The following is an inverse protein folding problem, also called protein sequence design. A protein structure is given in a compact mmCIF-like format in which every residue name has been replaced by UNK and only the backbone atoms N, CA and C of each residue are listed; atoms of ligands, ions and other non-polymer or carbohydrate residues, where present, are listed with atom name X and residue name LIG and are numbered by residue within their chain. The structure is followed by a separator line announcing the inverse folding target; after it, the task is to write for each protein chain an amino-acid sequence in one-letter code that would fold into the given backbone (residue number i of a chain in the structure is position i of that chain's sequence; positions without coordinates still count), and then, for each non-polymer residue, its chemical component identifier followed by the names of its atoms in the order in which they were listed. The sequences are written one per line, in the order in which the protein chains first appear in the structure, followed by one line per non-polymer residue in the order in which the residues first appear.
data_IF_686376279502
#
_entry.id   IF_686376279502
#
_cell.length_a   1.000
_cell.length_b   1.000
_cell.length_c   1.000
_cell.angle_alpha   90.00
_cell.angle_beta   90.00
_cell.angle_gamma   90.00
#
_symmetry.space_group_name_H-M   'P 1'
#
loop_
_entity.id
_entity.type
_entity.pdbx_description
1 polymer ?
#
# COMPACT_ATOMS: atom_id res chain seq x y z
N UNK A 1 -31.14 -19.55 -39.14
CA UNK A 1 -32.18 -18.49 -39.12
C UNK A 1 -33.21 -19.29 -37.85
N UNK A 2 -33.25 -18.66 -36.94
CA UNK A 2 -34.25 -18.11 -35.83
C UNK A 2 -33.45 -17.29 -34.67
N UNK A 3 -33.38 -16.16 -33.91
CA UNK A 3 -34.60 -14.82 -34.09
C UNK A 3 -35.32 -15.54 -32.58
N UNK A 4 -34.21 -14.75 -31.26
CA UNK A 4 -35.34 -14.36 -31.11
C UNK A 4 -34.87 -12.69 -30.01
N UNK A 5 -35.49 -11.72 -29.34
CA UNK A 5 -35.26 -10.86 -29.14
C UNK A 5 -35.49 -10.17 -28.33
N UNK A 6 -35.77 -9.40 -27.35
CA UNK A 6 -34.84 -8.45 -26.01
C UNK A 6 -36.33 -7.93 -25.02
N UNK A 7 -36.38 -7.92 -24.16
CA UNK A 7 -36.88 -7.49 -23.11
C UNK A 7 -35.84 -5.83 -22.13
N UNK A 8 -36.50 -4.97 -22.28
CA UNK A 8 -35.80 -3.33 -21.74
C UNK A 8 -36.99 -3.34 -20.65
N UNK A 9 -36.51 -2.58 -19.99
CA UNK A 9 -36.86 -1.34 -19.33
C UNK A 9 -37.58 -1.47 -17.86
N UNK A 10 -37.16 -0.94 -16.91
CA UNK A 10 -37.91 0.55 -16.25
C UNK A 10 -37.22 1.45 -15.51
N UNK A 11 -37.08 2.80 -15.42
CA UNK A 11 -35.81 3.88 -14.58
C UNK A 11 -37.00 4.02 -13.66
N UNK A 12 -36.54 4.45 -12.29
CA UNK A 12 -37.43 5.26 -11.49
C UNK A 12 -36.62 6.37 -10.64
N UNK A 13 -36.45 7.32 -10.76
CA UNK A 13 -35.58 8.45 -9.88
C UNK A 13 -36.56 9.23 -9.19
N UNK A 14 -36.59 9.14 -8.07
CA UNK A 14 -37.06 10.15 -7.20
C UNK A 14 -36.07 11.05 -6.16
N UNK A 15 -36.21 12.64 -6.27
CA UNK A 15 -35.93 13.66 -5.94
C UNK A 15 -36.80 14.81 -5.23
N UNK A 16 -36.37 15.47 -4.46
CA UNK A 16 -36.82 16.54 -3.63
C UNK A 16 -37.16 16.00 -1.94
N UNK A 17 -37.20 17.12 -1.00
CA UNK A 17 -37.04 18.34 -1.01
C UNK A 17 -36.08 19.15 0.16
N UNK A 18 -35.94 20.00 0.00
CA UNK A 18 -35.45 20.87 1.15
C UNK A 18 -36.42 21.48 1.55
N UNK A 19 -36.00 21.51 3.04
CA UNK A 19 -36.42 22.79 4.53
C UNK A 19 -35.46 23.22 5.57
N UNK A 20 -35.48 24.26 5.38
CA UNK A 20 -34.38 25.04 5.99
C UNK A 20 -35.50 25.56 7.83
N UNK A 21 -34.57 24.77 8.96
CA UNK A 21 -35.31 25.26 9.69
C UNK A 21 -34.29 26.09 10.83
N UNK A 22 -33.99 27.75 10.71
CA UNK A 22 -33.39 28.55 11.48
C UNK A 22 -33.79 28.67 13.22
N UNK A 23 -33.43 28.21 13.96
CA UNK A 23 -33.78 28.67 15.64
C UNK A 23 -32.54 29.73 16.21
N UNK A 24 -32.54 31.36 15.79
CA UNK A 24 -32.30 31.82 16.51
C UNK A 24 -33.03 32.21 18.27
N UNK A 25 -32.01 32.09 18.93
CA UNK A 25 -32.41 32.90 20.45
C UNK A 25 -31.26 32.89 21.29
N UNK A 26 -31.54 34.32 21.82
CA UNK A 26 -30.34 34.84 22.40
C UNK A 26 -30.48 35.30 23.90
N UNK A 27 -29.33 34.92 24.98
CA UNK A 27 -29.29 35.83 26.09
C UNK A 27 -27.79 35.05 26.98
N UNK A 28 -26.36 35.58 26.70
CA UNK A 28 -25.98 36.80 27.89
C UNK A 28 -26.05 36.56 28.80
N UNK A 29 -24.40 36.02 29.22
CA UNK A 29 -23.57 37.16 30.37
C UNK A 29 -22.23 36.62 30.47
N UNK A 30 -21.55 36.97 29.95
CA UNK A 30 -19.90 37.48 30.75
C UNK A 30 -18.95 36.40 31.09
N UNK A 31 -17.94 36.58 30.82
CA UNK A 31 -16.29 36.96 31.53
C UNK A 31 -15.34 36.96 30.52
N UNK A 32 -14.56 37.81 30.62
CA UNK A 32 -13.27 38.21 30.16
C UNK A 32 -12.26 37.31 29.10
N UNK A 33 -12.18 38.81 28.42
CA UNK A 33 -10.91 39.06 27.46
C UNK A 33 -9.48 38.37 27.90
N UNK A 34 -8.77 38.05 27.02
CA UNK A 34 -7.96 39.56 26.20
C UNK A 34 -8.10 39.01 24.95
N UNK A 35 -8.35 40.23 24.40
CA UNK A 35 -7.93 40.78 22.84
C UNK A 35 -5.93 40.58 22.63
N UNK A 36 -5.72 39.69 21.27
CA UNK A 36 -5.28 39.96 20.46
C UNK A 36 -5.96 40.33 19.09
N UNK A 37 -4.69 41.79 18.90
CA UNK A 37 -5.57 42.09 17.98
C UNK A 37 -5.71 41.89 16.15
N UNK A 38 -6.73 41.91 15.68
CA UNK A 38 -6.19 41.05 14.05
C UNK A 38 -6.69 42.43 13.63
N UNK A 39 -5.56 42.98 12.55
CA UNK A 39 -5.74 43.49 11.93
C UNK A 39 -7.10 43.64 10.53
N UNK A 40 -7.72 43.96 10.28
CA UNK A 40 -8.85 43.80 9.18
C UNK A 40 -8.53 43.82 7.80
N UNK A 41 -7.92 43.00 7.20
CA UNK A 41 -7.48 42.54 5.65
C UNK A 41 -6.97 41.17 5.65
N UNK A 42 -7.15 40.25 5.39
CA UNK A 42 -7.32 39.08 4.47
C UNK A 42 -8.99 38.49 4.80
N UNK A 43 -9.73 38.18 3.56
CA UNK A 43 -10.60 37.07 3.81
C UNK A 43 -10.09 35.46 3.25
N UNK A 44 -9.43 34.89 4.17
CA UNK A 44 -9.75 33.71 4.20
C UNK A 44 -9.11 32.52 2.99
N UNK A 45 -8.12 32.64 3.31
CA UNK A 45 -7.18 31.32 3.17
C UNK A 45 -7.16 30.30 3.26
N UNK A 46 -7.70 29.41 3.34
CA UNK A 46 -8.07 28.12 3.92
C UNK A 46 -6.11 27.47 3.82
N UNK A 47 -5.66 27.09 4.89
CA UNK A 47 -4.14 26.21 4.78
C UNK A 47 -4.01 25.07 4.09
N UNK A 48 -3.14 25.74 2.91
CA UNK A 48 -3.14 24.50 1.66
C UNK A 48 -2.90 23.18 2.50
N UNK A 49 -3.69 22.50 2.44
CA UNK A 49 -3.43 20.81 2.25
C UNK A 49 -2.23 20.49 1.47
N UNK A 50 -1.09 20.96 1.79
CA UNK A 50 -0.39 20.07 0.48
C UNK A 50 0.15 18.94 1.31
N UNK A 51 -0.37 17.73 0.48
CA UNK A 51 -0.17 16.14 0.75
C UNK A 51 1.63 16.39 1.32
N UNK A 52 1.38 15.98 2.45
CA UNK A 52 2.82 15.05 3.18
C UNK A 52 3.47 14.96 1.98
N UNK A 53 5.13 15.56 2.17
CA UNK A 53 6.00 15.47 1.30
C UNK A 53 6.79 13.93 1.43
N UNK A 54 6.53 12.89 0.58
CA UNK A 54 7.29 11.92 1.09
C UNK A 54 9.28 12.37 1.08
N UNK A 55 9.46 11.98 2.47
CA UNK A 55 10.82 12.18 2.50
C UNK A 55 11.36 10.60 3.15
N UNK A 56 12.31 10.69 2.33
CA UNK A 56 12.99 9.53 3.11
C UNK A 56 14.30 9.22 4.12
N UNK A 57 14.18 8.54 4.79
CA UNK A 57 15.12 8.72 6.11
C UNK A 57 16.10 9.00 6.24
N UNK A 58 17.09 9.25 5.26
CA UNK A 58 18.57 9.17 5.13
C UNK A 58 19.38 9.99 3.75
N UNK A 59 20.25 10.64 3.45
CA UNK A 59 20.86 10.62 1.92
C UNK A 59 20.60 9.11 1.32
N UNK A 60 21.31 7.90 1.85
CA UNK A 60 21.30 6.72 1.44
C UNK A 60 20.10 6.26 0.53
N UNK A 61 18.89 6.09 2.15
CA UNK A 61 17.82 6.26 1.56
C UNK A 61 16.87 6.56 0.25
N UNK A 62 17.31 8.15 0.55
CA UNK A 62 17.07 8.94 -1.27
C UNK A 62 17.13 8.39 -1.96
N UNK A 63 19.01 7.75 -1.90
CA UNK A 63 19.96 7.40 -3.27
C UNK A 63 18.98 6.03 -3.85
N UNK A 64 18.52 5.45 -2.84
CA UNK A 64 18.34 3.82 -2.86
C UNK A 64 16.69 4.13 -3.81
N UNK A 65 15.57 5.20 -2.96
CA UNK A 65 14.79 5.42 -3.35
C UNK A 65 14.43 5.92 -4.88
N UNK A 66 16.09 6.44 -5.34
CA UNK A 66 16.29 7.10 -6.67
C UNK A 66 16.34 5.97 -7.76
N UNK A 67 17.11 5.16 -7.15
CA UNK A 67 17.94 3.51 -8.16
C UNK A 67 16.44 2.87 -7.77
N UNK A 68 15.40 2.47 -6.75
CA UNK A 68 13.72 2.36 -6.70
C UNK A 68 13.25 2.60 -7.82
N UNK A 69 12.84 4.35 -8.06
CA UNK A 69 12.31 4.94 -9.24
C UNK A 69 12.54 4.47 -10.49
N UNK A 70 13.78 4.75 -10.70
CA UNK A 70 14.47 4.56 -11.97
C UNK A 70 14.28 2.80 -12.56
N UNK A 71 14.25 1.73 -11.61
CA UNK A 71 14.06 0.46 -12.28
C UNK A 71 12.57 0.19 -12.07
N UNK A 72 11.82 1.06 -11.51
CA UNK A 72 10.34 0.91 -11.99
C UNK A 72 9.61 1.86 -13.40
N UNK A 73 10.64 2.74 -13.77
CA UNK A 73 10.00 3.14 -14.42
C UNK A 73 10.69 2.10 -16.12
N UNK A 74 12.21 1.78 -15.96
CA UNK A 74 12.75 1.63 -17.13
C UNK A 74 13.22 -0.02 -17.04
N UNK A 75 12.95 -1.03 -15.82
CA UNK A 75 12.72 -2.37 -16.63
C UNK A 75 11.56 -2.80 -16.98
N UNK A 76 11.72 -3.80 -17.58
CA UNK A 76 10.58 -4.57 -18.18
C UNK A 76 9.49 -5.40 -16.84
N UNK A 77 9.44 -5.75 -16.21
CA UNK A 77 9.13 -5.86 -14.80
C UNK A 77 7.96 -4.78 -14.41
N UNK A 78 9.09 -3.84 -13.84
CA UNK A 78 8.58 -2.38 -13.33
C UNK A 78 7.21 -2.20 -14.30
N UNK A 79 7.78 -2.01 -15.55
CA UNK A 79 6.27 -1.47 -16.54
C UNK A 79 5.01 -2.60 -16.76
N UNK A 80 5.81 -3.96 -16.39
CA UNK A 80 4.80 -5.12 -16.51
C UNK A 80 3.31 -4.57 -14.88
N UNK A 81 4.42 -4.59 -13.74
CA UNK A 81 3.86 -4.16 -12.65
C UNK A 81 2.73 -2.89 -12.70
N UNK A 82 3.87 -1.77 -13.28
CA UNK A 82 2.74 -0.33 -13.48
C UNK A 82 2.02 -0.82 -14.74
N UNK A 83 1.35 -2.01 -15.45
CA UNK A 83 0.37 -1.64 -16.34
C UNK A 83 -0.61 -2.75 -15.55
N UNK A 84 -0.28 -3.47 -14.65
CA UNK A 84 -0.94 -4.56 -14.03
C UNK A 84 -1.78 -3.20 -12.74
N UNK A 85 -1.01 -2.40 -12.01
CA UNK A 85 -1.65 -1.40 -11.16
C UNK A 85 -2.44 -0.32 -11.50
N UNK A 86 -2.52 -0.05 -12.82
CA UNK A 86 -2.64 1.22 -13.60
C UNK A 86 -4.40 0.28 -13.62
N UNK A 87 -4.65 -0.83 -14.18
CA UNK A 87 -5.95 -1.05 -14.19
C UNK A 87 -7.19 -0.94 -13.25
N UNK A 88 -8.12 -1.00 -13.56
CA UNK A 88 -9.56 -0.30 -12.41
C UNK A 88 -9.83 -1.56 -11.83
N UNK A 89 -10.46 -1.46 -10.27
CA UNK A 89 -10.75 -2.09 -9.72
C UNK A 89 -11.63 -3.10 -10.45
N UNK A 90 -11.69 -4.88 -10.46
CA UNK A 90 -11.45 -5.59 -11.23
C UNK A 90 -11.49 -6.04 -12.56
N UNK A 91 -10.25 -5.62 -12.88
CA UNK A 91 -9.81 -5.52 -14.32
C UNK A 91 -8.78 -6.91 -13.96
N UNK A 92 -8.26 -7.08 -12.91
CA UNK A 92 -7.13 -7.46 -12.70
C UNK A 92 -7.31 -8.44 -11.05
N UNK A 93 -6.54 -9.48 -11.16
CA UNK A 93 -6.74 -9.74 -9.72
C UNK A 93 -5.90 -9.38 -8.64
N UNK A 94 -5.82 -9.53 -7.59
CA UNK A 94 -4.99 -9.29 -6.31
C UNK A 94 -3.67 -10.59 -6.44
N UNK A 95 -3.84 -12.04 -6.91
CA UNK A 95 -2.65 -12.79 -7.41
C UNK A 95 -1.83 -11.87 -8.08
N UNK A 96 -2.58 -11.17 -9.24
CA UNK A 96 -1.72 -11.05 -10.42
C UNK A 96 -0.63 -9.71 -10.10
N UNK A 97 -1.35 -9.10 -9.33
CA UNK A 97 -0.88 -7.62 -8.78
C UNK A 97 0.55 -8.24 -8.04
N UNK A 98 0.03 -9.37 -7.18
CA UNK A 98 1.23 -9.09 -6.39
C UNK A 98 2.27 -10.33 -7.50
N UNK A 99 2.16 -10.90 -7.91
CA UNK A 99 2.79 -11.95 -8.95
C UNK A 99 3.88 -10.89 -9.64
N UNK A 100 2.80 -9.74 -10.37
CA UNK A 100 3.79 -8.59 -11.10
C UNK A 100 4.66 -7.70 -10.22
N UNK A 101 4.41 -7.52 -9.11
CA UNK A 101 5.03 -7.27 -7.91
C UNK A 101 6.21 -8.04 -7.42
N UNK A 102 6.15 -8.80 -6.78
CA UNK A 102 7.56 -9.74 -6.90
C UNK A 102 8.37 -10.04 -8.00
N UNK A 103 7.61 -10.01 -8.92
CA UNK A 103 8.83 -9.91 -10.19
C UNK A 103 9.39 -9.11 -10.92
N UNK A 104 8.94 -7.46 -10.20
CA UNK A 104 9.87 -6.24 -10.35
C UNK A 104 11.14 -6.39 -8.89
N UNK A 105 10.64 -6.55 -7.97
CA UNK A 105 10.96 -6.55 -6.41
C UNK A 105 12.52 -7.65 -6.98
N UNK A 106 12.16 -8.56 -7.19
CA UNK A 106 13.24 -10.07 -7.65
C UNK A 106 13.75 -9.06 -8.33
N UNK A 107 13.87 -8.48 -10.14
CA UNK A 107 14.22 -7.72 -10.55
C UNK A 107 15.51 -6.67 -10.55
N UNK A 108 14.38 -5.70 -8.95
CA UNK A 108 15.16 -4.57 -8.52
C UNK A 108 16.32 -5.52 -7.64
N UNK A 109 16.15 -6.57 -6.47
CA UNK A 109 17.09 -6.71 -6.06
C UNK A 109 18.83 -7.47 -6.90
N UNK A 110 18.22 -8.31 -8.00
CA UNK A 110 19.14 -8.99 -8.60
C UNK A 110 19.96 -8.01 -9.68
N UNK A 111 19.25 -7.04 -10.68
CA UNK A 111 19.90 -6.50 -11.63
C UNK A 111 20.04 -5.79 -10.95
N UNK A 112 19.65 -4.85 -9.90
CA UNK A 112 20.19 -3.25 -9.75
C UNK A 112 21.34 -3.32 -8.61
N UNK A 113 21.11 -4.92 -7.98
CA UNK A 113 22.23 -4.91 -6.67
C UNK A 113 23.51 -3.82 -6.58
N UNK A 114 24.25 -3.83 -7.54
CA UNK A 114 25.38 -2.90 -8.09
C UNK A 114 24.94 -1.40 -7.46
N UNK A 115 24.05 -1.04 -7.81
CA UNK A 115 23.52 0.47 -8.38
C UNK A 115 22.90 0.46 -6.88
N UNK A 116 22.38 -0.19 -6.27
CA UNK A 116 21.58 -0.45 -4.67
C UNK A 116 22.87 -0.24 -3.90
N UNK A 117 23.77 -1.08 -3.92
CA UNK A 117 24.80 -1.27 -2.85
C UNK A 117 25.77 0.46 -3.65
N UNK A 118 25.95 1.20 -4.37
CA UNK A 118 26.43 1.92 -4.33
C UNK A 118 25.85 3.22 -3.63
N UNK A 119 24.38 3.38 -3.83
CA UNK A 119 23.51 4.17 -2.78
C UNK A 119 23.46 3.98 -1.64
N UNK A 120 23.45 2.57 -0.90
CA UNK A 120 23.28 2.35 0.86
C UNK A 120 24.54 2.82 1.12
N UNK A 121 24.82 4.42 1.34
CA UNK A 121 25.78 5.16 1.86
C UNK A 121 26.06 5.41 3.51
N UNK A 122 24.91 4.99 4.03
CA UNK A 122 24.64 4.81 5.79
C UNK A 122 24.17 3.70 5.98
N UNK A 123 24.35 3.77 7.57
CA UNK A 123 23.89 2.26 8.25
C UNK A 123 22.13 2.22 7.28
N UNK A 124 21.23 2.87 7.56
CA UNK A 124 20.02 2.95 7.55
C UNK A 124 19.43 2.66 6.12
N UNK A 125 20.52 3.02 5.01
CA UNK A 125 20.30 2.85 3.40
C UNK A 125 21.08 1.39 3.26
N UNK A 126 21.72 0.76 4.25
CA UNK A 126 22.54 -1.01 4.66
C UNK A 126 21.72 -1.54 5.38
N UNK A 127 20.65 -1.20 6.20
CA UNK A 127 20.05 -1.65 6.92
C UNK A 127 18.71 -2.29 5.65
N UNK A 128 17.95 -1.36 5.36
CA UNK A 128 17.23 -1.30 4.40
C UNK A 128 17.36 -2.59 2.63
N UNK A 129 18.71 -1.94 2.20
CA UNK A 129 19.23 -3.24 1.66
C UNK A 129 19.82 -4.76 2.02
N UNK A 130 19.41 -4.99 2.86
CA UNK A 130 19.30 -6.08 3.77
C UNK A 130 18.17 -6.49 3.98
N UNK A 131 17.03 -5.79 4.24
CA UNK A 131 15.80 -6.25 4.30
C UNK A 131 15.17 -6.37 3.22
N UNK A 132 15.53 -5.81 1.62
CA UNK A 132 15.27 -5.94 0.21
C UNK A 132 15.62 -7.61 0.27
N UNK A 133 16.71 -7.85 0.59
CA UNK A 133 16.99 -9.25 0.16
C UNK A 133 16.01 -10.52 0.93
N UNK A 134 16.02 -9.91 2.31
CA UNK A 134 14.95 -10.41 2.97
C UNK A 134 13.32 -10.57 2.67
N UNK A 135 13.16 -9.64 2.15
CA UNK A 135 11.91 -9.41 1.73
C UNK A 135 11.31 -10.44 0.08
N UNK A 136 12.09 -10.20 -0.79
CA UNK A 136 12.41 -11.36 -2.16
C UNK A 136 12.54 -12.60 -1.61
N UNK A 137 13.58 -12.98 -0.75
CA UNK A 137 13.63 -14.34 -0.33
C UNK A 137 12.76 -15.34 0.60
N UNK A 138 12.26 -14.18 1.49
CA UNK A 138 10.75 -14.25 2.38
C UNK A 138 9.56 -15.00 1.26
N UNK A 139 9.34 -13.70 0.40
CA UNK A 139 8.21 -13.67 -0.45
C UNK A 139 7.94 -15.09 -1.15
N UNK A 140 9.11 -14.53 -1.90
CA UNK A 140 9.52 -16.29 -3.08
C UNK A 140 9.23 -17.43 -2.46
N UNK A 141 9.79 -18.29 -1.06
CA UNK A 141 9.22 -18.93 -0.68
C UNK A 141 8.09 -19.48 0.06
N UNK A 142 7.53 -18.11 0.72
CA UNK A 142 5.85 -18.16 0.64
C UNK A 142 5.10 -18.78 -0.07
N UNK A 143 5.26 -17.54 -1.35
CA UNK A 143 4.65 -17.73 -2.77
C UNK A 143 4.96 -19.78 -3.22
N UNK A 144 5.83 -19.81 -3.15
CA UNK A 144 6.46 -21.09 -4.44
C UNK A 144 5.50 -22.65 -2.90
N UNK A 145 5.34 -21.82 -2.40
CA UNK A 145 4.95 -23.20 -1.15
C UNK A 145 5.67 -23.77 -0.52
N UNK A 146 7.14 -23.43 -0.45
CA UNK A 146 8.27 -24.08 -0.24
C UNK A 146 7.96 -23.76 1.28
N UNK A 147 7.69 -23.07 1.97
CA UNK A 147 7.42 -23.03 3.38
C UNK A 147 5.97 -23.33 2.93
N UNK A 148 4.72 -24.12 3.46
CA UNK A 148 3.92 -24.54 3.77
C UNK A 148 3.63 -23.96 4.51
N UNK A 149 1.84 -23.33 4.53
CA UNK A 149 1.28 -22.53 5.90
C UNK A 149 0.79 -23.57 6.84
N UNK A 150 0.36 -24.92 6.51
CA UNK A 150 -0.09 -25.48 7.51
C UNK A 150 1.56 -26.97 7.82
N UNK A 151 1.72 -27.17 9.46
CA UNK A 151 2.41 -28.16 9.21
C UNK A 151 2.41 -29.73 8.91
N UNK A 152 0.96 -29.60 9.02
CA UNK A 152 0.39 -30.49 8.32
C UNK A 152 -0.82 -30.75 7.22
N UNK A 153 -0.77 -30.95 6.32
CA UNK A 153 -1.94 -30.23 5.20
C UNK A 153 -3.29 -31.15 5.55
N UNK A 154 -3.35 -32.74 5.93
CA UNK A 154 -4.47 -33.47 6.32
C UNK A 154 -4.82 -33.05 7.21
N UNK A 155 -3.99 -33.11 8.48
CA UNK A 155 -4.34 -32.95 9.90
C UNK A 155 -5.44 -31.24 10.00
N UNK A 156 -4.59 -30.30 9.37
CA UNK A 156 -5.28 -29.09 8.74
C UNK A 156 -6.54 -28.66 8.66
N UNK A 157 -6.91 -29.87 7.28
CA UNK A 157 -8.27 -29.74 6.99
C UNK A 157 -9.05 -30.63 7.24
N UNK A 158 -8.47 -31.78 8.83
CA UNK A 158 -10.02 -32.36 9.57
C UNK A 158 -9.94 -31.32 10.49
N UNK A 159 -8.99 -30.73 10.68
CA UNK A 159 -9.48 -29.61 11.58
C UNK A 159 -10.31 -28.53 11.37
N UNK A 160 -10.34 -27.97 9.81
CA UNK A 160 -11.47 -27.47 9.11
C UNK A 160 -12.55 -27.74 9.19
N UNK A 161 -12.67 -29.02 9.28
CA UNK A 161 -14.05 -30.17 8.45
C UNK A 161 -14.84 -30.21 10.07
N UNK A 162 -14.11 -30.11 10.92
CA UNK A 162 -14.63 -30.04 12.28
C UNK A 162 -14.73 -28.58 13.08
N UNK A 163 -14.43 -27.91 12.11
CA UNK A 163 -14.61 -26.44 12.78
C UNK A 163 -13.91 -25.88 13.54
N UNK A 164 -12.40 -26.18 14.30
CA UNK A 164 -11.05 -26.08 14.54
C UNK A 164 -10.16 -25.47 13.92
N UNK A 165 -9.49 -24.69 14.24
CA UNK A 165 -8.42 -23.84 13.69
C UNK A 165 -7.17 -24.97 14.03
N UNK A 166 -6.62 -25.09 12.54
CA UNK A 166 -5.41 -26.07 12.19
C UNK A 166 -4.35 -25.00 13.19
N UNK A 167 -3.50 -26.49 12.83
CA UNK A 167 -2.10 -26.05 13.37
C UNK A 167 -1.46 -24.96 12.33
N UNK A 168 -0.87 -23.45 12.51
CA UNK A 168 0.14 -23.26 12.04
C UNK A 168 1.76 -24.12 11.65
N UNK A 169 1.84 -23.96 10.58
CA UNK A 169 3.69 -23.91 10.56
C UNK A 169 4.24 -23.15 11.38
N UNK A 170 5.45 -23.03 12.35
CA UNK A 170 5.72 -22.22 12.77
C UNK A 170 7.03 -21.47 11.99
N UNK A 171 7.12 -21.97 10.80
CA UNK A 171 8.62 -21.62 9.93
C UNK A 171 7.94 -20.85 9.20
N UNK A 172 6.01 -20.80 8.90
CA UNK A 172 5.59 -19.69 7.95
C UNK A 172 5.27 -18.66 8.85
N UNK A 173 4.84 -18.95 10.08
CA UNK A 173 4.79 -17.96 10.48
C UNK A 173 5.49 -16.81 11.09
N UNK A 174 7.05 -17.68 11.32
CA UNK A 174 8.63 -16.51 11.22
C UNK A 174 8.78 -16.63 9.75
N UNK A 175 8.37 -16.86 8.76
CA UNK A 175 9.00 -16.39 7.48
C UNK A 175 8.25 -15.31 7.18
N UNK A 176 6.97 -15.37 7.18
CA UNK A 176 5.90 -13.84 7.22
C UNK A 176 6.26 -12.74 7.94
N UNK A 177 6.45 -13.01 9.04
CA UNK A 177 6.94 -12.06 9.57
C UNK A 177 8.08 -11.22 9.58
N UNK A 178 9.15 -11.98 9.36
CA UNK A 178 10.67 -11.64 8.70
C UNK A 178 10.43 -10.48 7.06
N UNK A 179 9.14 -11.27 6.36
CA UNK A 179 8.85 -10.10 4.68
C UNK A 179 8.32 -9.38 5.69
N UNK A 180 7.34 -9.33 6.37
CA UNK A 180 6.16 -8.02 6.77
C UNK A 180 7.37 -7.05 7.95
N UNK A 181 8.66 -7.74 8.43
CA UNK A 181 9.36 -6.50 9.41
C UNK A 181 10.16 -5.85 8.05
N UNK A 182 10.50 -7.16 7.10
CA UNK A 182 11.40 -6.15 5.77
C UNK A 182 10.91 -5.03 4.83
N UNK A 183 9.21 -5.33 4.99
CA UNK A 183 8.38 -4.55 3.87
C UNK A 183 8.19 -3.08 4.97
N UNK A 184 8.80 -3.28 6.22
CA UNK A 184 8.45 -1.90 6.77
C UNK A 184 9.73 -1.23 6.97
N UNK A 185 10.87 -1.70 6.99
CA UNK A 185 12.24 -0.60 6.76
C UNK A 185 12.47 -0.68 5.23
N UNK A 186 11.92 -1.37 4.22
CA UNK A 186 11.78 -0.49 2.72
C UNK A 186 11.14 0.44 3.17
N UNK A 187 9.60 0.21 3.19
CA UNK A 187 8.86 1.76 3.24
C UNK A 187 9.56 2.50 3.93
N UNK A 188 10.24 2.23 5.06
CA UNK A 188 10.68 3.43 5.76
C UNK A 188 11.87 4.52 5.06
N UNK A 189 12.64 3.43 4.40
CA UNK A 189 13.62 3.77 3.55
C UNK A 189 13.54 4.51 2.61
N UNK A 190 12.52 3.97 1.62
CA UNK A 190 12.32 4.40 -0.14
C UNK A 190 10.80 4.36 0.43
N UNK A 191 10.40 5.86 0.21
CA UNK A 191 9.06 6.42 0.33
C UNK A 191 8.51 6.18 -0.97
N UNK A 192 9.31 5.70 -2.01
CA UNK A 192 7.97 5.07 -3.12
C UNK A 192 7.45 3.53 -3.63
N UNK A 193 8.36 3.04 -2.45
CA UNK A 193 8.01 1.98 -1.81
C UNK A 193 6.60 1.56 -1.22
N UNK A 194 6.09 0.67 -2.15
CA UNK A 194 4.39 0.84 -1.77
C UNK A 194 4.41 0.10 0.04
N UNK A 195 3.31 0.78 0.28
CA UNK A 195 2.97 0.87 1.76
C UNK A 195 2.09 -0.07 1.97
N UNK A 196 1.26 -0.75 1.31
CA UNK A 196 0.13 -1.73 1.08
C UNK A 196 -0.04 -2.76 -0.29
N UNK A 197 -0.35 -3.65 -0.49
CA UNK A 197 -1.30 -4.41 -0.77
C UNK A 197 -2.36 -5.23 -0.30
#
# INVERSE_FOLDING_TARGET
MTRFAPAALLLAMCALATASCQVTDSAQSDQSVPVTSVSPGDPGQPANSSMPTLRAASPGCAAMDAVFTEALASSETGQAYSTVASRRAGETTADERHHAWEAFAATLRNDYATQLSAAATDDTAREALAALNVYVDRNAALDSGAIPEYADQAAAQEALKRGEKPETNPAYEQALAEATSAHATLTTCMPHWPVVF
#
